data_IF_769540285297
#
_entry.id   IF_769540285297
#
_cell.length_a   1.000
_cell.length_b   1.000
_cell.length_c   1.000
_cell.angle_alpha   90.00
_cell.angle_beta   90.00
_cell.angle_gamma   90.00
#
_symmetry.space_group_name_H-M   'P 1'
#
loop_
_entity.id
_entity.type
_entity.pdbx_description
1 polymer ?
#
# COMPACT_ATOMS: atom_id res chain seq x y z
N UNK A 1 28.53 24.64 -7.27
CA UNK A 1 29.11 23.67 -7.35
C UNK A 1 29.11 22.38 -6.47
N UNK A 2 29.66 23.02 -5.32
CA UNK A 2 29.39 22.14 -3.96
C UNK A 2 28.07 21.32 -3.39
N UNK A 3 27.10 22.88 -3.10
CA UNK A 3 26.25 22.49 -2.52
C UNK A 3 25.08 21.88 -3.35
N UNK A 4 24.89 21.89 -5.25
CA UNK A 4 24.45 21.49 -6.18
C UNK A 4 24.68 20.07 -6.07
N UNK A 5 25.79 19.16 -5.96
CA UNK A 5 26.04 18.13 -5.62
C UNK A 5 25.29 17.84 -4.54
N UNK A 6 25.84 17.98 -3.18
CA UNK A 6 24.84 17.70 -1.82
C UNK A 6 23.53 18.00 -2.17
N UNK A 7 22.76 18.81 -2.82
CA UNK A 7 21.86 18.19 -3.30
C UNK A 7 21.04 17.43 -4.02
N UNK A 8 21.56 17.18 -5.03
CA UNK A 8 21.04 15.73 -5.74
C UNK A 8 21.78 14.70 -4.85
N UNK A 9 23.05 14.75 -3.90
CA UNK A 9 22.97 13.16 -3.48
C UNK A 9 22.12 13.00 -2.79
N UNK A 10 21.75 14.59 -1.82
CA UNK A 10 20.63 13.75 -0.66
C UNK A 10 19.02 13.58 -1.10
N UNK A 11 18.77 14.31 -2.45
CA UNK A 11 17.46 13.63 -3.01
C UNK A 11 17.68 12.60 -3.54
N UNK A 12 19.13 11.72 -4.07
CA UNK A 12 18.82 10.38 -4.41
C UNK A 12 19.12 9.75 -3.05
N UNK A 13 19.74 9.98 -1.99
CA UNK A 13 18.81 9.13 -0.59
C UNK A 13 18.03 9.27 0.07
N UNK A 14 16.93 10.21 -0.12
CA UNK A 14 15.75 10.13 -0.08
C UNK A 14 14.90 9.85 -0.71
N UNK A 15 15.00 9.57 -2.07
CA UNK A 15 14.37 8.75 -2.93
C UNK A 15 14.46 7.06 -2.88
N UNK A 16 15.72 6.76 -2.16
CA UNK A 16 16.09 4.64 -1.70
C UNK A 16 15.30 4.59 -0.78
N UNK A 17 15.50 5.64 0.11
CA UNK A 17 14.12 5.22 1.29
C UNK A 17 12.69 4.77 1.02
N UNK A 18 11.96 5.67 -0.02
CA UNK A 18 10.95 4.99 -0.72
C UNK A 18 11.36 3.59 -1.01
N UNK A 19 12.10 2.79 -1.40
CA UNK A 19 12.61 1.35 -1.73
C UNK A 19 13.13 0.70 -0.84
N UNK A 20 12.97 1.18 0.55
CA UNK A 20 13.53 0.14 1.80
C UNK A 20 12.74 -1.43 1.55
N UNK A 21 13.34 -2.34 1.38
CA UNK A 21 12.68 -3.82 1.54
C UNK A 21 11.89 -3.93 2.97
N UNK A 22 12.11 -3.26 4.08
CA UNK A 22 11.49 -3.26 5.02
C UNK A 22 9.96 -2.64 4.91
N UNK A 23 10.10 -1.26 4.36
CA UNK A 23 8.92 -0.73 4.32
C UNK A 23 8.38 -1.57 3.37
N UNK A 24 8.87 -1.38 2.04
CA UNK A 24 7.45 -2.94 1.16
C UNK A 24 6.76 -4.03 2.12
N UNK A 25 7.43 -4.74 2.69
CA UNK A 25 7.19 -5.91 3.44
C UNK A 25 5.98 -5.18 4.78
N UNK A 26 6.12 -3.97 5.61
CA UNK A 26 4.95 -3.35 6.55
C UNK A 26 4.31 -3.12 5.11
N UNK A 27 4.29 -2.25 4.41
CA UNK A 27 3.14 -1.90 3.57
C UNK A 27 2.27 -3.46 2.94
N UNK A 28 3.01 -4.17 2.50
CA UNK A 28 2.61 -5.92 2.01
C UNK A 28 1.91 -6.15 3.17
N UNK A 29 2.32 -6.54 4.35
CA UNK A 29 1.71 -6.99 5.63
C UNK A 29 0.47 -6.29 6.44
N UNK A 30 0.63 -5.13 5.51
CA UNK A 30 -0.92 -4.00 5.78
C UNK A 30 -1.30 -4.29 5.08
N UNK A 31 -1.50 -3.83 3.88
CA UNK A 31 -2.63 -4.65 2.74
C UNK A 31 -2.83 -5.72 3.25
N UNK A 32 -2.36 -7.06 3.59
CA UNK A 32 -3.34 -7.72 3.22
C UNK A 32 -4.38 -7.91 4.56
N UNK A 33 -4.06 -6.90 5.26
CA UNK A 33 -4.84 -6.94 6.66
C UNK A 33 -5.58 -5.99 6.17
N UNK A 34 -5.50 -5.01 5.14
CA UNK A 34 -6.82 -3.92 4.77
C UNK A 34 -7.41 -4.73 4.08
N UNK A 35 -7.78 -5.66 3.05
CA UNK A 35 -7.86 -6.55 2.34
C UNK A 35 -8.87 -7.53 2.85
N UNK A 36 -8.09 -8.69 4.33
CA UNK A 36 -8.90 -9.21 4.92
C UNK A 36 -9.72 -8.64 5.54
N UNK A 37 -9.72 -7.18 6.03
CA UNK A 37 -10.70 -6.31 6.48
C UNK A 37 -11.97 -6.31 5.78
N UNK A 38 -11.44 -6.13 4.48
CA UNK A 38 -12.55 -5.55 3.39
C UNK A 38 -13.39 -6.97 3.50
N UNK A 39 -12.71 -8.28 3.35
CA UNK A 39 -13.37 -9.41 3.25
C UNK A 39 -14.39 -9.59 4.31
N UNK A 40 -13.86 -9.18 5.81
CA UNK A 40 -14.58 -9.46 6.93
C UNK A 40 -16.00 -8.40 6.86
N UNK A 41 -15.93 -7.09 6.57
CA UNK A 41 -16.81 -6.09 6.41
C UNK A 41 -17.94 -6.82 5.79
N UNK A 42 -17.38 -7.27 4.59
CA UNK A 42 -18.50 -7.56 3.25
C UNK A 42 -19.41 -8.33 3.78
N UNK A 43 -18.82 -9.55 4.57
CA UNK A 43 -19.78 -11.03 5.37
C UNK A 43 -20.46 -10.07 6.43
N UNK A 44 -20.08 -9.21 7.19
CA UNK A 44 -20.72 -8.84 7.80
C UNK A 44 -22.07 -7.48 7.89
N UNK A 45 -22.01 -7.18 6.70
CA UNK A 45 -22.58 -6.27 5.89
C UNK A 45 -23.72 -6.82 5.82
N UNK A 46 -23.98 -7.80 5.03
CA UNK A 46 -24.47 -8.92 4.13
C UNK A 46 -25.52 -8.26 3.21
N UNK A 47 -25.02 -7.33 2.74
CA UNK A 47 -25.42 -6.40 1.83
C UNK A 47 -25.72 -6.99 0.27
N UNK A 48 -26.79 -6.86 -0.76
CA UNK A 48 -26.80 -7.70 -2.06
C UNK A 48 -26.63 -6.35 -2.54
N UNK A 49 -24.86 -6.51 -3.23
CA UNK A 49 -24.82 -5.45 -4.72
C UNK A 49 -23.65 -4.84 -4.04
N UNK A 50 -23.18 -5.14 -2.96
CA UNK A 50 -21.63 -4.81 -2.15
C UNK A 50 -20.45 -5.07 -2.49
N UNK A 51 -20.47 -5.80 -3.23
CA UNK A 51 -19.45 -7.09 -3.33
C UNK A 51 -18.25 -6.29 -4.31
N UNK A 52 -18.42 -5.45 -5.37
CA UNK A 52 -17.71 -4.80 -5.77
C UNK A 52 -16.74 -3.12 -5.43
N UNK A 53 -18.11 -2.79 -4.03
CA UNK A 53 -17.55 -1.69 -3.20
C UNK A 53 -16.78 -2.41 -2.09
N UNK A 54 -16.83 -3.65 -1.92
CA UNK A 54 -15.83 -4.12 -0.44
C UNK A 54 -14.54 -4.43 -1.01
N UNK A 55 -14.52 -4.61 -2.44
CA UNK A 55 -13.45 -4.96 -3.18
C UNK A 55 -12.26 -3.84 -3.85
N UNK A 56 -13.29 -3.04 -4.42
CA UNK A 56 -12.41 -1.45 -4.37
C UNK A 56 -12.31 -1.08 -3.37
N UNK A 57 -12.69 -0.80 -2.16
CA UNK A 57 -12.30 -0.41 -1.05
C UNK A 57 -10.69 -1.13 -0.39
N UNK A 58 -11.14 -2.65 0.01
CA UNK A 58 -9.73 -3.13 -0.31
C UNK A 58 -8.58 -3.12 -0.63
N UNK A 59 -8.82 -2.97 -2.23
CA UNK A 59 -7.55 -2.45 -2.99
C UNK A 59 -7.18 -1.23 -2.85
N UNK A 60 -8.30 -0.02 -2.35
CA UNK A 60 -7.62 1.50 -2.40
C UNK A 60 -7.45 1.59 -0.85
N UNK A 61 -7.70 1.19 0.26
CA UNK A 61 -7.21 0.87 1.65
C UNK A 61 -5.70 -0.18 1.34
N UNK A 62 -5.26 -0.58 0.74
CA UNK A 62 -4.20 -1.40 0.48
C UNK A 62 -3.16 -0.67 -0.33
N UNK A 63 -3.47 -0.11 -1.12
CA UNK A 63 -2.70 0.35 -2.62
C UNK A 63 -2.01 1.99 -1.96
N UNK A 64 -2.88 2.12 -0.91
CA UNK A 64 -2.62 3.75 -0.19
C UNK A 64 -1.75 3.51 0.53
N UNK A 65 -1.25 2.42 1.26
CA UNK A 65 -0.33 2.07 2.24
C UNK A 65 1.69 2.14 1.44
N UNK A 66 0.79 2.15 0.37
CA UNK A 66 2.39 2.26 -0.68
C UNK A 66 2.88 0.99 -1.11
N UNK A 67 4.12 0.91 -2.05
CA UNK A 67 3.97 -0.20 -3.27
C UNK A 67 4.30 -1.50 -2.95
N UNK A 68 4.05 -1.94 -1.17
CA UNK A 68 4.08 -2.97 -1.15
C UNK A 68 2.87 -3.60 -0.92
N UNK A 69 2.16 -2.16 -0.49
CA UNK A 69 0.42 -2.43 -0.01
C UNK A 69 -0.10 -2.64 -1.06
N UNK A 70 -0.12 -2.09 -2.49
CA UNK A 70 -0.58 -2.53 -4.28
C UNK A 70 -0.13 -3.42 -4.82
N UNK A 71 1.18 -4.03 -4.12
CA UNK A 71 1.60 -5.28 -4.28
C UNK A 71 0.61 -6.66 -3.86
N UNK A 72 0.36 -6.05 -3.06
CA UNK A 72 -0.32 -7.06 -1.84
C UNK A 72 -1.84 -7.15 -2.53
N UNK A 73 -2.45 -6.04 -2.21
CA UNK A 73 -4.07 -6.21 -3.24
C UNK A 73 -3.74 -6.99 -4.55
N UNK A 74 -2.82 -6.69 -5.55
CA UNK A 74 -3.03 -7.57 -6.91
C UNK A 74 -3.02 -9.16 -6.46
N UNK A 75 -2.02 -9.00 -5.17
CA UNK A 75 -1.96 -11.27 -5.36
C UNK A 75 -3.25 -11.42 -4.76
N UNK A 76 -3.68 -10.73 -3.91
CA UNK A 76 -5.30 -11.19 -2.99
C UNK A 76 -6.48 -10.92 -3.74
#
# INVERSE_FOLDING_TARGET
>A
MKLFVCLVLLSLLCASADTSPVRFVWDAAGGAWDMLRAYKDMREANYIGADKYFHARGNYDAARRGPGGAWAAKVI
#
